data_IF_830896247854
#
_entry.id   IF_830896247854
#
_cell.length_a   1.000
_cell.length_b   1.000
_cell.length_c   1.000
_cell.angle_alpha   90.00
_cell.angle_beta   90.00
_cell.angle_gamma   90.00
#
_symmetry.space_group_name_H-M   'P 1'
#
loop_
_entity.id
_entity.type
_entity.pdbx_description
1 polymer ?
#
# COMPACT_ATOMS: atom_id res chain seq x y z
N UNK A 1 -19.63 14.23 -1.02
CA UNK A 1 -20.01 14.93 -0.07
C UNK A 1 -18.87 14.49 0.45
N UNK A 2 -17.56 14.96 1.31
CA UNK A 2 -16.59 14.24 1.87
C UNK A 2 -17.97 14.19 3.44
N UNK A 3 -17.78 12.63 3.70
CA UNK A 3 -18.04 12.46 5.09
C UNK A 3 -17.12 12.12 6.37
N UNK A 4 -16.98 13.24 6.90
CA UNK A 4 -16.03 13.37 8.41
C UNK A 4 -15.92 12.08 9.18
N UNK A 5 -17.46 11.68 9.50
CA UNK A 5 -17.61 10.79 10.80
C UNK A 5 -16.88 9.38 9.84
N UNK A 6 -16.91 8.78 9.15
CA UNK A 6 -16.97 7.62 8.25
C UNK A 6 -14.87 7.22 7.98
N UNK A 7 -14.62 9.19 7.88
CA UNK A 7 -13.28 8.90 7.47
C UNK A 7 -12.65 8.47 8.98
N UNK A 8 -13.16 9.38 9.83
CA UNK A 8 -12.24 9.33 11.43
C UNK A 8 -12.73 8.01 12.29
N UNK A 9 -13.25 7.36 11.84
CA UNK A 9 -14.30 5.81 12.45
C UNK A 9 -13.17 5.06 12.10
N UNK A 10 -12.57 5.04 11.00
CA UNK A 10 -11.72 3.85 10.21
C UNK A 10 -10.02 4.12 11.66
N UNK A 11 -9.63 5.24 11.93
CA UNK A 11 -8.53 5.86 12.49
C UNK A 11 -8.45 4.74 13.41
N UNK A 12 -9.32 4.62 14.30
CA UNK A 12 -8.96 2.96 16.07
C UNK A 12 -8.77 1.59 14.91
N UNK A 13 -9.12 1.17 14.22
CA UNK A 13 -9.01 0.26 13.24
C UNK A 13 -7.91 0.22 12.99
N UNK A 14 -7.23 1.04 12.12
CA UNK A 14 -5.76 1.00 11.44
C UNK A 14 -4.81 1.01 12.91
N UNK A 15 -5.15 2.25 13.65
CA UNK A 15 -4.56 1.84 14.98
C UNK A 15 -4.41 0.33 15.69
N UNK A 16 -5.38 -0.21 15.49
CA UNK A 16 -5.77 -1.34 16.27
C UNK A 16 -4.50 -2.63 15.37
N UNK A 17 -4.95 -2.48 14.28
CA UNK A 17 -4.15 -3.26 13.08
C UNK A 17 -2.50 -2.68 13.33
N UNK A 18 -2.44 -1.93 13.12
CA UNK A 18 -0.99 -1.13 13.91
C UNK A 18 -0.78 -1.82 15.35
N UNK A 19 -1.09 -1.54 16.39
CA UNK A 19 -0.97 -2.15 17.54
C UNK A 19 -0.36 -3.76 17.86
N UNK A 20 -1.69 -4.37 17.14
CA UNK A 20 -1.57 -6.08 16.70
C UNK A 20 -0.23 -6.60 16.15
N UNK A 21 0.21 -5.72 15.00
CA UNK A 21 1.46 -5.69 14.17
C UNK A 21 2.62 -5.43 15.17
N UNK A 22 2.36 -4.23 16.02
CA UNK A 22 3.58 -3.92 16.97
C UNK A 22 3.53 -5.29 17.74
N UNK A 23 2.71 -5.77 18.62
CA UNK A 23 2.80 -6.88 18.91
C UNK A 23 3.43 -8.31 18.89
N UNK A 24 3.25 -8.50 17.49
CA UNK A 24 4.01 -9.37 16.69
C UNK A 24 5.15 -9.27 16.79
N UNK A 25 5.68 -8.09 16.40
CA UNK A 25 6.80 -8.11 15.57
C UNK A 25 8.38 -7.63 17.32
N UNK A 26 7.12 -7.64 18.52
CA UNK A 26 8.23 -7.75 19.85
C UNK A 26 8.97 -9.12 19.75
N UNK A 27 8.72 -10.39 19.80
CA UNK A 27 9.07 -11.63 20.23
C UNK A 27 10.24 -11.49 18.78
N UNK A 28 10.04 -11.71 17.58
CA UNK A 28 10.82 -11.70 16.55
C UNK A 28 12.04 -10.50 16.44
N UNK A 29 11.78 -9.41 17.24
CA UNK A 29 12.70 -8.27 17.35
C UNK A 29 12.82 -7.57 15.78
N UNK A 30 11.61 -7.70 14.70
CA UNK A 30 11.90 -7.51 13.59
C UNK A 30 10.53 -6.42 13.48
N UNK A 31 11.19 -5.13 12.98
CA UNK A 31 9.13 -4.57 12.68
C UNK A 31 9.06 -4.54 11.36
N UNK A 32 9.92 -5.32 10.67
CA UNK A 32 9.22 -5.16 8.73
C UNK A 32 8.22 -5.63 8.60
N UNK A 33 7.52 -6.18 9.85
CA UNK A 33 5.87 -6.96 10.02
C UNK A 33 5.30 -5.31 9.51
N UNK A 34 5.53 -4.45 9.37
CA UNK A 34 4.53 -3.70 9.31
C UNK A 34 4.63 -3.07 7.78
N UNK A 35 5.15 -3.42 6.61
CA UNK A 35 5.34 -3.52 5.60
C UNK A 35 4.19 -4.54 4.98
N UNK A 36 4.37 -5.16 5.46
CA UNK A 36 3.79 -6.69 5.07
C UNK A 36 1.59 -6.09 5.55
N UNK A 37 2.16 -5.63 6.54
CA UNK A 37 0.13 -4.57 6.99
C UNK A 37 0.18 -3.72 6.10
N UNK A 38 1.21 -2.97 5.38
CA UNK A 38 0.82 -1.76 5.04
C UNK A 38 -0.42 -1.52 4.15
N UNK A 39 -0.20 -2.89 2.89
CA UNK A 39 -1.02 -3.07 1.99
C UNK A 39 -3.01 -3.46 2.46
N UNK A 40 -2.67 -4.15 3.63
CA UNK A 40 -3.86 -4.71 4.32
C UNK A 40 -4.42 -3.79 5.43
N UNK A 41 -3.83 -2.43 5.75
CA UNK A 41 -4.18 -1.46 6.26
C UNK A 41 -5.16 -0.51 4.62
N UNK A 42 -4.84 -0.41 3.90
CA UNK A 42 -5.89 -0.10 2.85
C UNK A 42 -6.90 -1.04 2.41
N UNK A 43 -6.63 -2.43 2.78
CA UNK A 43 -8.60 -3.08 2.50
C UNK A 43 -9.03 -2.95 3.83
N UNK A 44 -8.41 -2.91 5.30
CA UNK A 44 -9.02 -2.72 6.16
C UNK A 44 -10.06 -1.60 6.23
N UNK A 45 -9.44 -0.40 5.62
CA UNK A 45 -10.00 1.57 5.34
C UNK A 45 -11.24 0.85 4.18
N UNK A 46 -11.32 0.24 3.64
CA UNK A 46 -12.37 0.50 2.19
C UNK A 46 -13.46 -0.54 2.89
N UNK A 47 -13.14 -2.05 3.52
CA UNK A 47 -14.14 -2.43 5.01
C UNK A 47 -14.89 -1.29 5.75
N UNK A 48 -14.18 -0.39 6.33
CA UNK A 48 -14.20 0.31 7.54
C UNK A 48 -15.62 1.30 6.42
N UNK A 49 -15.15 2.03 5.49
CA UNK A 49 -15.83 3.17 4.87
C UNK A 49 -17.20 2.60 4.30
N UNK A 50 -16.99 1.52 3.76
CA UNK A 50 -18.20 0.69 2.60
C UNK A 50 -19.03 -0.18 3.60
N UNK A 51 -18.80 -0.04 4.32
CA UNK A 51 -19.26 -1.27 5.34
C UNK A 51 -19.30 -3.15 4.69
N UNK A 52 -19.52 -4.16 5.28
CA UNK A 52 -19.30 -5.46 5.11
C UNK A 52 -20.51 -6.22 4.83
N UNK A 53 -21.24 -6.69 3.53
CA UNK A 53 -20.60 -6.73 2.31
C UNK A 53 -21.26 -4.75 1.91
N UNK A 54 -20.00 -4.22 0.99
CA UNK A 54 -20.32 -3.18 0.55
C UNK A 54 -22.07 -2.95 -0.09
N UNK A 55 -22.87 -1.72 -0.38
CA UNK A 55 -23.71 -1.70 -0.63
C UNK A 55 -24.06 -0.86 -2.22
N UNK A 56 -23.27 -0.47 -2.90
CA UNK A 56 -22.92 -0.11 -4.17
C UNK A 56 -22.45 -0.77 -4.79
N UNK A 57 -22.33 -0.78 -6.04
CA UNK A 57 -21.57 -1.56 -7.05
C UNK A 57 -20.08 -1.05 -7.32
N UNK A 58 -19.90 0.55 -7.04
CA UNK A 58 -18.15 1.07 -6.74
C UNK A 58 -17.44 0.78 -5.54
N UNK A 59 -18.59 0.58 -4.49
CA UNK A 59 -18.02 -0.22 -3.19
C UNK A 59 -17.70 -1.46 -2.97
N UNK A 60 -18.29 -2.51 -4.03
CA UNK A 60 -18.15 -3.72 -4.42
C UNK A 60 -16.75 -3.71 -5.34
N UNK A 61 -16.59 -2.91 -6.43
CA UNK A 61 -15.54 -3.03 -7.20
C UNK A 61 -14.23 -2.34 -6.63
N UNK A 62 -14.12 -1.77 -5.72
CA UNK A 62 -13.34 -1.01 -5.15
C UNK A 62 -13.08 -1.94 -4.10
N UNK A 63 -13.73 -2.37 -3.18
CA UNK A 63 -13.12 -3.71 -2.77
C UNK A 63 -12.80 -5.07 -2.81
N UNK A 64 -13.15 -5.77 -4.39
CA UNK A 64 -12.20 -6.38 -4.96
C UNK A 64 -11.08 -6.32 -5.94
N UNK A 65 -10.94 -4.88 -6.45
CA UNK A 65 -9.42 -4.18 -6.44
C UNK A 65 -8.55 -4.28 -5.56
N UNK A 66 -9.00 -3.70 -3.87
CA UNK A 66 -8.34 -3.41 -3.29
C UNK A 66 -7.89 -4.62 -2.64
N UNK A 67 -8.87 -5.59 -2.50
CA UNK A 67 -8.19 -7.12 -2.09
C UNK A 67 -7.35 -7.93 -2.55
N UNK A 68 -7.49 -7.95 -4.22
CA UNK A 68 -6.38 -8.49 -4.69
C UNK A 68 -5.03 -7.99 -5.14
N UNK A 69 -5.01 -6.10 -5.09
CA UNK A 69 -3.80 -5.80 -4.38
C UNK A 69 -2.99 -6.08 -3.34
N UNK A 70 -3.66 -5.90 -2.46
CA UNK A 70 -3.40 -6.06 -1.04
C UNK A 70 -2.96 -7.11 -0.57
N UNK A 71 -3.83 -8.27 -0.90
CA UNK A 71 -3.70 -9.64 -0.29
C UNK A 71 -1.69 -9.92 -1.04
N UNK A 72 -2.30 -9.93 -2.10
CA UNK A 72 -1.33 -10.35 -3.29
C UNK A 72 0.07 -9.37 -2.82
N UNK A 73 0.16 -8.35 -2.34
CA UNK A 73 1.70 -7.42 -1.65
C UNK A 73 1.58 -7.82 -0.64
N UNK A 74 0.72 -7.80 0.56
CA UNK A 74 0.95 -8.33 1.86
C UNK A 74 1.92 -9.82 1.46
N UNK A 75 1.37 -10.75 0.65
CA UNK A 75 1.97 -12.21 0.84
C UNK A 75 3.31 -12.09 0.05
N UNK A 76 3.85 -11.03 -0.83
CA UNK A 76 4.79 -11.01 -1.68
C UNK A 76 5.90 -10.61 -0.72
N UNK A 77 5.43 -9.27 0.30
CA UNK A 77 6.82 -8.49 1.48
C UNK A 77 6.81 -9.69 2.26
N UNK A 78 5.75 -10.55 3.05
CA UNK A 78 6.10 -11.36 4.07
C UNK A 78 7.06 -12.59 3.21
N UNK A 79 6.56 -13.16 2.32
CA UNK A 79 7.93 -14.15 2.15
C UNK A 79 9.44 -13.75 1.40
N UNK A 80 8.92 -12.39 1.05
CA UNK A 80 10.44 -11.73 0.41
C UNK A 80 11.39 -11.72 2.08
N UNK A 81 10.52 -11.02 2.84
CA UNK A 81 11.08 -10.52 4.09
C UNK A 81 11.12 -11.41 5.50
N UNK A 82 10.57 -13.06 5.08
CA UNK A 82 10.47 -13.98 5.91
C UNK A 82 11.72 -14.66 6.08
N UNK A 83 12.81 -14.66 7.17
CA UNK A 83 13.82 -15.13 7.02
C UNK A 83 15.29 -14.63 7.32
N UNK A 84 15.15 -13.01 7.17
CA UNK A 84 16.01 -12.13 6.53
C UNK A 84 15.85 -11.53 7.58
N UNK A 85 17.22 -10.70 7.72
CA UNK A 85 17.38 -9.55 8.69
C UNK A 85 16.62 -8.22 8.38
N UNK A 86 16.21 -7.37 9.67
CA UNK A 86 15.28 -6.13 9.95
C UNK A 86 16.02 -5.63 8.66
N UNK A 87 15.03 -4.89 7.69
CA UNK A 87 15.70 -3.78 6.88
C UNK A 87 16.15 -2.52 7.22
N UNK A 88 17.23 -2.24 6.63
CA UNK A 88 18.32 -1.06 6.85
C UNK A 88 18.31 0.36 7.36
N UNK A 89 16.72 0.13 6.69
CA UNK A 89 15.80 1.59 7.28
C UNK A 89 15.79 1.49 8.74
N UNK A 90 15.39 0.43 9.06
CA UNK A 90 14.51 0.16 10.76
C UNK A 90 15.49 -0.08 11.19
N UNK A 91 17.01 -0.85 10.86
CA UNK A 91 18.16 -0.73 11.91
C UNK A 91 18.70 0.62 12.29
N UNK A 92 18.74 1.43 11.00
CA UNK A 92 19.50 2.64 11.23
C UNK A 92 17.70 3.24 12.51
N UNK A 93 16.66 3.42 12.27
CA UNK A 93 15.64 4.32 13.38
C UNK A 93 15.80 3.33 15.09
N UNK A 94 16.11 1.77 14.44
CA UNK A 94 16.92 1.03 16.03
C UNK A 94 17.76 1.95 16.34
N UNK A 95 18.89 1.91 16.13
CA UNK A 95 20.27 2.44 16.42
C UNK A 95 20.43 3.72 16.96
N UNK A 96 19.42 4.32 16.64
CA UNK A 96 18.82 5.94 17.05
C UNK A 96 18.23 5.98 18.17
N UNK A 97 17.75 5.09 18.60
CA UNK A 97 16.07 4.64 19.78
C UNK A 97 16.48 3.83 20.72
N UNK A 98 17.76 3.10 20.47
CA UNK A 98 17.83 1.86 21.43
C UNK A 98 18.13 2.75 23.02
N UNK A 99 18.42 2.48 24.44
CA UNK A 99 17.17 0.91 24.47
C UNK A 99 16.27 1.00 24.55
N UNK A 100 15.06 2.39 24.16
CA UNK A 100 13.67 1.95 24.08
C UNK A 100 13.39 2.19 22.77
N UNK A 101 13.96 1.17 21.68
CA UNK A 101 13.27 1.20 20.49
C UNK A 101 12.36 0.20 20.51
N UNK A 102 12.13 -0.91 21.18
CA UNK A 102 10.80 -1.71 21.58
C UNK A 102 9.54 -1.08 21.47
N UNK A 103 9.69 -0.41 22.67
CA UNK A 103 8.53 0.45 23.18
C UNK A 103 7.94 1.25 21.74
N UNK A 104 9.06 2.12 21.64
CA UNK A 104 9.03 3.73 21.17
C UNK A 104 8.37 3.13 19.61
N UNK A 105 8.81 2.17 19.18
CA UNK A 105 8.60 1.50 17.79
C UNK A 105 7.03 1.23 17.66
N UNK A 106 6.02 1.45 18.72
CA UNK A 106 4.66 1.81 18.17
C UNK A 106 4.02 2.76 17.72
N UNK A 107 5.32 4.06 18.40
CA UNK A 107 4.45 5.09 17.37
C UNK A 107 5.76 5.54 16.60
N UNK A 108 6.62 4.98 16.19
CA UNK A 108 7.85 5.75 15.36
C UNK A 108 7.13 5.19 13.82
N UNK A 109 6.84 3.97 14.20
CA UNK A 109 6.84 3.19 12.87
C UNK A 109 5.55 2.58 12.45
N UNK A 110 4.90 1.80 13.38
CA UNK A 110 3.42 1.47 13.11
C UNK A 110 2.06 2.25 13.38
N UNK A 111 2.20 2.93 14.47
CA UNK A 111 0.98 3.96 14.43
C UNK A 111 1.53 5.36 13.57
N UNK A 112 2.59 6.12 13.28
CA UNK A 112 2.74 6.70 11.69
C UNK A 112 2.59 6.13 10.73
N UNK A 113 2.65 4.47 10.14
CA UNK A 113 2.07 3.97 8.95
C UNK A 113 1.07 4.47 9.08
N UNK A 114 0.17 3.78 10.08
CA UNK A 114 -1.35 3.67 10.44
C UNK A 114 -2.14 4.76 10.03
N UNK A 115 -1.79 6.03 10.71
CA UNK A 115 -1.53 7.44 10.09
C UNK A 115 -1.76 7.62 8.73
N UNK A 116 -0.44 7.83 8.27
CA UNK A 116 -0.07 7.56 6.44
C UNK A 116 -1.02 7.26 5.86
N UNK A 117 -0.90 6.15 6.27
CA UNK A 117 -2.02 4.90 5.39
C UNK A 117 -3.55 5.64 5.37
N UNK A 118 -4.21 6.11 6.54
CA UNK A 118 -5.65 6.76 6.46
C UNK A 118 -5.65 8.06 5.51
N UNK A 119 -4.45 8.67 5.85
CA UNK A 119 -4.60 9.93 4.91
C UNK A 119 -4.53 9.62 3.33
N UNK A 120 -3.79 8.35 3.39
CA UNK A 120 -3.27 7.90 1.54
C UNK A 120 -4.87 7.38 1.45
N UNK A 121 -5.46 6.68 2.03
CA UNK A 121 -6.84 5.83 1.93
C UNK A 121 -8.00 6.69 1.19
N UNK A 122 -7.87 8.64 1.39
CA UNK A 122 -8.98 9.57 0.80
C UNK A 122 -9.39 9.03 -0.55
N UNK A 123 -8.83 8.36 -1.55
CA UNK A 123 -9.27 8.29 -2.90
C UNK A 123 -10.64 6.94 -2.42
N UNK A 124 -10.17 6.02 -1.51
CA UNK A 124 -11.09 5.21 -1.18
C UNK A 124 -12.19 5.48 -0.61
N UNK A 125 -12.04 6.40 0.59
CA UNK A 125 -12.94 6.74 1.15
C UNK A 125 -14.07 7.78 0.28
N UNK A 126 -13.67 8.28 -0.86
CA UNK A 126 -14.33 9.43 -1.53
C UNK A 126 -15.26 8.38 -2.91
N UNK A 127 -14.57 7.25 -3.17
CA UNK A 127 -14.95 6.36 -3.83
C UNK A 127 -16.08 5.78 -3.65
N UNK A 128 -16.38 5.03 -1.89
CA UNK A 128 -17.24 4.40 -1.95
C UNK A 128 -18.37 5.24 -1.22
N UNK A 129 -18.30 6.10 -0.73
CA UNK A 129 -19.32 7.10 -0.83
C UNK A 129 -20.53 7.77 -1.63
N UNK A 130 -19.29 7.10 -2.82
CA UNK A 130 -20.50 8.05 -4.09
C UNK A 130 -21.80 7.08 -4.42
N UNK A 131 -22.46 7.61 -4.74
CA UNK A 131 -23.92 7.32 -4.96
C UNK A 131 -24.40 6.92 -6.68
N UNK A 132 -23.38 7.50 -7.92
CA UNK A 132 -23.79 7.46 -8.46
C UNK A 132 -23.75 5.77 -9.36
N UNK A 133 -24.01 5.95 -10.35
CA UNK A 133 -23.92 4.39 -11.37
C UNK A 133 -22.47 4.77 -11.56
N UNK A 134 -21.37 3.60 -12.14
CA UNK A 134 -19.90 3.45 -12.95
C UNK A 134 -20.24 4.14 -14.07
N UNK A 135 -19.53 5.16 -14.26
CA UNK A 135 -19.36 5.80 -15.56
C UNK A 135 -17.72 5.38 -15.90
N UNK A 136 -17.60 5.81 -17.11
CA UNK A 136 -16.35 6.26 -17.44
C UNK A 136 -15.02 6.13 -17.15
N UNK A 137 -15.04 7.46 -16.16
CA UNK A 137 -13.86 7.42 -15.33
C UNK A 137 -13.33 6.13 -14.10
N UNK A 138 -14.54 5.41 -14.14
CA UNK A 138 -14.92 4.01 -13.16
C UNK A 138 -13.73 3.16 -13.88
N UNK A 139 -14.28 2.98 -15.32
CA UNK A 139 -13.21 1.91 -16.11
C UNK A 139 -12.07 2.60 -16.83
N UNK A 140 -11.74 4.21 -16.75
CA UNK A 140 -10.54 4.44 -16.80
C UNK A 140 -9.64 3.86 -15.83
N UNK A 141 -10.10 4.36 -14.14
CA UNK A 141 -9.95 3.71 -13.29
C UNK A 141 -9.21 2.52 -13.47
N UNK A 142 -10.21 1.74 -13.47
CA UNK A 142 -9.67 -0.15 -13.80
C UNK A 142 -9.19 -0.56 -14.60
N UNK A 143 -9.11 -0.05 -15.86
CA UNK A 143 -7.97 0.44 -16.61
C UNK A 143 -6.28 0.59 -16.40
N UNK A 144 -6.40 1.65 -15.83
CA UNK A 144 -5.22 1.79 -15.20
C UNK A 144 -4.79 1.68 -13.88
N UNK A 145 -5.29 0.68 -12.88
CA UNK A 145 -5.23 -0.36 -12.36
C UNK A 145 -4.66 -1.50 -12.57
N UNK A 146 -5.45 -1.91 -13.55
CA UNK A 146 -4.95 -3.41 -14.26
C UNK A 146 -3.65 -2.91 -14.68
N UNK A 147 -3.19 -2.01 -15.70
CA UNK A 147 -2.00 -1.93 -16.14
C UNK A 147 -1.05 -1.33 -15.22
N UNK A 148 -1.10 -1.06 -13.55
CA UNK A 148 -0.58 -0.80 -12.29
C UNK A 148 -0.19 -2.05 -12.07
N UNK A 149 -1.39 -2.79 -11.73
CA UNK A 149 -0.87 -4.31 -11.29
C UNK A 149 -0.33 -5.04 -12.07
N UNK A 150 -0.20 -5.21 -13.28
CA UNK A 150 0.65 -6.08 -14.12
C UNK A 150 2.05 -5.58 -13.86
N UNK A 151 2.12 -4.25 -13.98
CA UNK A 151 3.40 -4.01 -13.54
C UNK A 151 4.01 -4.19 -12.21
N UNK A 152 3.58 -4.19 -11.24
CA UNK A 152 4.05 -4.19 -9.98
C UNK A 152 4.08 -5.33 -10.00
N UNK A 153 3.26 -6.17 -9.57
CA UNK A 153 3.05 -7.60 -9.72
C UNK A 153 3.78 -8.30 -10.62
N UNK A 154 3.99 -8.35 -11.81
CA UNK A 154 4.89 -8.37 -12.70
C UNK A 154 6.47 -8.05 -12.30
N UNK A 155 6.83 -6.62 -11.69
CA UNK A 155 8.07 -6.12 -11.86
C UNK A 155 8.81 -7.30 -10.76
N UNK A 156 8.03 -7.21 -9.66
CA UNK A 156 8.13 -8.11 -8.35
C UNK A 156 8.97 -9.46 -8.52
N UNK A 157 7.78 -10.00 -9.12
CA UNK A 157 7.85 -11.78 -9.65
C UNK A 157 8.87 -12.05 -10.56
N UNK A 158 9.51 -10.93 -11.75
CA UNK A 158 10.24 -10.86 -12.37
C UNK A 158 11.95 -10.53 -11.57
N UNK A 159 12.02 -9.89 -10.85
CA UNK A 159 13.11 -9.59 -9.90
C UNK A 159 13.26 -10.92 -8.84
N UNK A 160 12.40 -11.54 -8.70
CA UNK A 160 12.74 -12.38 -7.38
C UNK A 160 12.89 -13.75 -8.21
N UNK A 161 12.88 -14.11 -8.85
CA UNK A 161 12.97 -14.83 -10.14
C UNK A 161 14.30 -14.62 -10.30
N UNK A 162 14.75 -13.44 -10.72
CA UNK A 162 16.02 -13.01 -11.42
C UNK A 162 17.37 -13.53 -9.92
N UNK A 163 16.75 -13.08 -8.83
CA UNK A 163 17.72 -13.09 -7.87
C UNK A 163 18.24 -14.46 -6.93
N UNK A 164 16.83 -15.35 -7.67
CA UNK A 164 16.98 -16.84 -7.57
C UNK A 164 18.04 -17.54 -7.74
N UNK A 165 18.72 -16.85 -8.60
CA UNK A 165 19.47 -17.95 -9.89
C UNK A 165 21.13 -17.52 -9.42
N UNK A 166 21.99 -18.31 -8.93
CA UNK A 166 22.65 -17.42 -8.20
C UNK A 166 23.80 -17.61 -9.70
N UNK A 167 23.79 -17.80 -11.26
CA UNK A 167 24.36 -16.99 -12.43
C UNK A 167 23.87 -15.61 -12.44
N UNK A 168 23.05 -14.73 -11.66
CA UNK A 168 22.96 -13.56 -11.77
C UNK A 168 23.41 -12.76 -10.77
N UNK A 169 24.26 -13.16 -10.04
CA UNK A 169 24.68 -12.57 -9.01
C UNK A 169 25.61 -11.46 -9.49
N UNK A 170 25.46 -10.44 -8.68
CA UNK A 170 26.42 -9.49 -9.27
C UNK A 170 25.78 -8.54 -10.58
N UNK A 171 24.86 -9.04 -11.10
CA UNK A 171 24.28 -8.23 -12.10
C UNK A 171 22.86 -7.54 -12.11
N UNK A 172 22.62 -6.82 -13.00
CA UNK A 172 21.41 -5.52 -12.82
C UNK A 172 20.52 -6.69 -13.94
N UNK A 173 19.32 -6.57 -13.21
CA UNK A 173 17.72 -7.10 -13.87
C UNK A 173 17.54 -5.84 -15.25
N UNK A 174 17.39 -6.55 -16.27
CA UNK A 174 17.52 -5.19 -17.47
C UNK A 174 16.28 -5.85 -18.64
N UNK A 175 15.77 -6.75 -17.92
CA UNK A 175 14.62 -7.81 -18.93
C UNK A 175 12.80 -7.65 -18.31
N UNK A 176 12.18 -7.84 -19.42
CA UNK A 176 10.81 -7.42 -18.83
C UNK A 176 10.70 -6.48 -18.87
N UNK A 177 9.78 -5.96 -17.70
CA UNK A 177 9.58 -5.07 -17.05
C UNK A 177 10.56 -4.05 -16.67
N UNK A 178 11.68 -4.24 -16.41
CA UNK A 178 12.97 -3.74 -15.96
C UNK A 178 13.78 -3.04 -17.42
N UNK A 179 13.55 -3.27 -18.53
CA UNK A 179 14.01 -2.98 -19.53
C UNK A 179 13.69 -1.50 -19.53
N UNK A 180 12.30 -1.28 -19.31
CA UNK A 180 11.60 0.49 -19.56
C UNK A 180 11.79 1.18 -18.43
N UNK A 181 11.86 0.52 -17.45
CA UNK A 181 12.01 1.52 -16.21
C UNK A 181 12.49 0.66 -15.09
N UNK A 182 13.96 1.63 -14.05
CA UNK A 182 14.60 1.24 -13.17
C UNK A 182 13.58 0.56 -12.05
N UNK A 183 12.28 0.86 -11.93
CA UNK A 183 11.38 0.30 -10.91
C UNK A 183 9.76 0.26 -11.04
N UNK A 184 9.86 -0.75 -12.15
CA UNK A 184 8.75 -1.22 -12.87
C UNK A 184 7.32 -1.48 -11.90
N UNK A 185 7.34 -1.84 -10.23
CA UNK A 185 6.99 -2.04 -9.54
C UNK A 185 6.40 -0.55 -8.60
N UNK A 186 7.15 -0.03 -8.57
CA UNK A 186 6.75 1.25 -8.05
C UNK A 186 5.77 2.30 -9.12
N UNK A 187 6.23 1.84 -10.39
CA UNK A 187 5.27 2.82 -11.63
C UNK A 187 3.99 2.20 -11.58
N UNK A 188 3.67 0.78 -11.44
CA UNK A 188 2.83 -0.14 -11.27
C UNK A 188 2.48 0.47 -10.16
N UNK A 189 2.81 0.71 -8.87
CA UNK A 189 1.86 1.21 -7.71
C UNK A 189 1.41 2.34 -7.81
N UNK A 190 2.04 3.03 -8.17
CA UNK A 190 1.77 4.65 -8.79
C UNK A 190 0.10 4.42 -9.50
N UNK A 191 0.40 3.40 -10.83
CA UNK A 191 -0.62 3.28 -11.56
C UNK A 191 -1.96 3.02 -10.85
N UNK A 192 -1.82 2.23 -9.83
CA UNK A 192 -2.90 1.36 -9.01
C UNK A 192 -3.19 2.43 -8.06
N UNK A 193 -2.41 3.58 -7.42
CA UNK A 193 -3.40 4.62 -6.60
C UNK A 193 -3.99 5.52 -7.45
N UNK A 194 -3.42 6.12 -8.68
CA UNK A 194 -3.60 6.73 -9.61
C UNK A 194 -5.50 6.47 -10.25
N UNK A 195 -5.62 4.69 -10.24
CA UNK A 195 -6.47 4.25 -10.71
C UNK A 195 -7.58 4.47 -9.58
N UNK A 196 -7.27 4.49 -8.41
CA UNK A 196 -8.24 4.40 -7.80
C UNK A 196 -8.52 5.65 -7.58
N UNK A 197 -7.73 6.73 -8.00
CA UNK A 197 -8.27 8.34 -7.88
C UNK A 197 -9.04 8.72 -8.83
N UNK A 198 -9.45 8.10 -9.92
CA UNK A 198 -9.79 8.42 -11.24
C UNK A 198 -11.33 7.16 -10.65
N UNK A 199 -11.48 6.79 -10.05
CA UNK A 199 -12.97 5.76 -9.64
C UNK A 199 -13.62 7.03 -8.35
N UNK A 200 -12.74 7.64 -7.64
CA UNK A 200 -12.92 8.35 -6.84
C UNK A 200 -13.69 9.77 -7.46
N UNK A 201 -12.69 10.28 -8.48
CA UNK A 201 -13.27 11.25 -9.55
C UNK A 201 -14.56 11.33 -10.04
N UNK A 202 -14.66 9.75 -10.37
CA UNK A 202 -16.22 9.30 -10.52
C UNK A 202 -16.90 9.69 -9.66
N UNK A 203 -16.71 9.59 -8.67
CA UNK A 203 -17.71 9.85 -7.63
C UNK A 203 -18.11 11.08 -7.03
N UNK A 204 -17.11 12.20 -7.40
CA UNK A 204 -17.10 13.31 -7.07
C UNK A 204 -16.23 13.96 -6.09
N UNK A 205 -14.79 13.29 -5.92
CA UNK A 205 -14.52 13.33 -5.21
C UNK A 205 -12.81 13.63 -5.50
N UNK A 206 -12.58 15.11 -5.83
CA UNK A 206 -11.91 15.28 -6.43
C UNK A 206 -10.72 15.99 -5.59
N UNK A 207 -11.01 16.38 -4.58
CA UNK A 207 -10.15 16.65 -3.06
C UNK A 207 -9.09 15.37 -2.83
N UNK A 208 -9.70 14.39 -2.97
CA UNK A 208 -8.93 13.15 -2.25
C UNK A 208 -7.56 12.33 -3.41
N UNK A 209 -7.27 13.67 -4.14
CA UNK A 209 -6.15 13.60 -4.88
C UNK A 209 -4.73 13.34 -4.03
N UNK A 210 -4.89 14.12 -2.94
CA UNK A 210 -4.04 14.34 -1.84
C UNK A 210 -3.18 12.74 -1.57
N UNK A 211 -4.22 11.49 -1.78
CA UNK A 211 -3.43 10.40 -0.91
C UNK A 211 -2.88 9.81 -1.97
N UNK A 212 -3.10 9.79 -3.66
CA UNK A 212 -2.06 8.99 -4.49
C UNK A 212 -0.96 10.27 -4.97
N UNK A 213 -1.18 11.68 -4.63
CA UNK A 213 0.06 12.36 -4.83
C UNK A 213 1.17 12.35 -3.94
N UNK A 214 0.35 11.81 -2.49
CA UNK A 214 1.51 11.57 -1.00
C UNK A 214 2.26 10.34 -1.63
N UNK A 215 1.43 8.98 -2.02
CA UNK A 215 1.90 7.93 -2.75
C UNK A 215 3.13 7.89 -3.49
N UNK A 216 2.72 8.51 -4.68
CA UNK A 216 3.77 8.97 -5.61
C UNK A 216 5.41 9.45 -5.12
N UNK A 217 5.02 10.45 -4.19
CA UNK A 217 5.89 11.57 -3.27
C UNK A 217 6.71 10.00 -2.48
N UNK A 218 6.24 9.91 -1.69
CA UNK A 218 6.68 8.56 -1.09
C UNK A 218 7.63 7.40 -1.60
N UNK A 219 6.91 6.93 -3.25
CA UNK A 219 7.57 5.85 -3.84
C UNK A 219 8.93 6.43 -4.62
N UNK A 220 8.78 7.98 -4.76
CA UNK A 220 9.96 8.44 -5.26
C UNK A 220 11.13 9.14 -4.45
N UNK A 221 10.66 9.35 -3.50
CA UNK A 221 11.81 9.92 -2.20
C UNK A 221 11.99 9.13 -1.43
N UNK A 222 10.91 8.24 -0.80
CA UNK A 222 11.42 7.31 0.52
C UNK A 222 11.88 5.98 0.06
N UNK A 223 10.80 5.35 -0.86
CA UNK A 223 11.51 3.91 -1.13
C UNK A 223 12.41 3.90 -2.02
N UNK A 224 13.34 4.25 -2.60
CA UNK A 224 14.31 4.09 -3.54
C UNK A 224 14.79 4.92 -4.65
N UNK A 225 13.72 5.25 -4.99
CA UNK A 225 14.48 5.90 -6.83
C UNK A 225 15.72 6.46 -6.87
N UNK A 226 15.97 7.38 -5.28
CA UNK A 226 16.99 8.19 -5.56
C UNK A 226 18.33 7.55 -4.21
N UNK A 227 18.07 6.15 -3.76
CA UNK A 227 19.04 5.79 -3.02
C UNK A 227 20.17 5.04 -4.09
#
# INVERSE_FOLDING_TARGET
>A
MFDATSWFLALPGLAALAVLGWLISLPRRNVDVVDSLWSLMFLLSVVLYAGFPPETERGRLLLVLVAVWAVRLSIFITARNWGHEEDRRYQAIRRRNEPGFAFSSVYRVFIFQAVLAWIISLPLHGAVNGTSELGTLDYIGVALWIVGFAFEAGGDWQLARFRRDPANAGKVMDRGFWRYTRHPNYFGDACVWWGFYCIALSAGAWWSIIGPAIMTVLLLKVSGVKL
#
